data_IF_065470899581
#
_entry.id   IF_065470899581
#
_cell.length_a   1.000
_cell.length_b   1.000
_cell.length_c   1.000
_cell.angle_alpha   90.00
_cell.angle_beta   90.00
_cell.angle_gamma   90.00
#
_symmetry.space_group_name_H-M   'P 1'
#
loop_
_entity.id
_entity.type
_entity.pdbx_description
1 polymer ?
#
# COMPACT_ATOMS: atom_id res chain seq x y z
N UNK A 1 -15.41 27.99 2.87
CA UNK A 1 -14.47 27.99 1.67
C UNK A 1 -14.42 25.92 1.08
N UNK A 2 -15.92 25.78 0.67
CA UNK A 2 -16.06 25.11 0.18
C UNK A 2 -15.57 23.93 -1.40
N UNK A 3 -15.84 25.60 -1.93
CA UNK A 3 -16.47 25.33 -3.77
C UNK A 3 -14.84 25.24 -4.48
N UNK A 4 -14.42 26.53 -4.24
CA UNK A 4 -13.08 26.66 -5.20
C UNK A 4 -12.07 25.82 -5.29
N UNK A 5 -11.42 25.29 -3.35
CA UNK A 5 -10.61 24.03 -3.15
C UNK A 5 -10.94 22.97 -3.87
N UNK A 6 -12.11 22.48 -3.90
CA UNK A 6 -12.57 21.46 -4.49
C UNK A 6 -12.53 21.24 -6.23
N UNK A 7 -12.43 22.64 -6.71
CA UNK A 7 -12.16 22.93 -8.20
C UNK A 7 -10.55 22.49 -8.25
N UNK A 8 -9.80 23.71 -7.57
CA UNK A 8 -8.54 23.70 -7.72
C UNK A 8 -7.89 22.24 -7.24
N UNK A 9 -8.65 21.01 -6.58
CA UNK A 9 -8.07 20.00 -6.15
C UNK A 9 -7.36 20.05 -5.06
N UNK A 10 -7.84 20.89 -4.04
CA UNK A 10 -6.50 21.21 -2.79
C UNK A 10 -7.62 20.58 -1.83
N UNK A 11 -6.76 19.43 -0.96
CA UNK A 11 -6.99 19.23 0.31
C UNK A 11 -7.70 20.40 1.44
N UNK A 12 -8.62 20.10 2.24
CA UNK A 12 -8.22 20.83 3.44
C UNK A 12 -7.22 20.63 4.07
N UNK A 13 -6.84 21.48 4.91
CA UNK A 13 -5.62 21.23 5.87
C UNK A 13 -5.81 19.70 7.00
N UNK A 14 -7.51 19.92 7.63
CA UNK A 14 -7.94 18.15 8.24
C UNK A 14 -7.47 17.53 7.23
N UNK A 15 -7.95 17.34 6.45
CA UNK A 15 -7.89 16.18 5.65
C UNK A 15 -6.34 16.00 5.09
N UNK A 16 -5.70 16.74 4.50
CA UNK A 16 -4.16 16.16 4.63
C UNK A 16 -3.80 15.73 5.98
N UNK A 17 -4.02 16.62 6.73
CA UNK A 17 -3.31 16.25 8.03
C UNK A 17 -3.97 14.87 8.52
N UNK A 18 -5.15 14.22 8.55
CA UNK A 18 -5.45 12.89 8.91
C UNK A 18 -4.89 12.03 7.84
N UNK A 19 -4.61 12.15 6.32
CA UNK A 19 -3.68 11.51 5.80
C UNK A 19 -2.73 11.15 5.79
N UNK A 20 -2.03 12.52 6.40
CA UNK A 20 -0.16 12.19 6.11
C UNK A 20 0.03 11.18 7.43
N UNK A 21 -1.06 11.32 8.95
CA UNK A 21 -1.22 10.58 9.81
C UNK A 21 -1.60 9.04 9.45
N UNK A 22 -2.56 8.80 8.48
CA UNK A 22 -2.78 7.72 8.17
C UNK A 22 -1.49 6.99 7.32
N UNK A 23 -1.26 7.66 6.58
CA UNK A 23 0.17 7.22 5.56
C UNK A 23 0.92 7.13 6.47
N UNK A 24 1.37 7.92 7.15
CA UNK A 24 2.60 7.52 8.10
C UNK A 24 2.47 6.59 9.27
N UNK A 25 1.44 6.07 9.73
CA UNK A 25 1.32 4.86 10.50
C UNK A 25 1.14 3.49 9.69
N UNK A 26 0.54 3.65 8.48
CA UNK A 26 0.68 2.52 7.62
C UNK A 26 2.20 2.51 7.13
N UNK A 27 2.77 3.53 7.11
CA UNK A 27 4.57 3.15 6.20
C UNK A 27 5.24 2.69 7.12
N UNK A 28 5.16 2.98 8.62
CA UNK A 28 5.73 2.47 9.65
C UNK A 28 5.65 0.85 10.24
N UNK A 29 4.38 0.50 10.00
CA UNK A 29 3.78 -0.94 9.90
C UNK A 29 4.48 -1.53 8.66
N UNK A 30 4.33 -0.98 7.55
CA UNK A 30 4.89 -1.72 6.43
C UNK A 30 6.91 -1.63 6.55
N UNK A 31 7.07 -0.78 7.22
CA UNK A 31 8.77 -0.68 7.91
C UNK A 31 8.58 -1.75 8.82
N UNK A 32 8.40 -1.92 9.96
CA UNK A 32 8.40 -2.76 10.65
C UNK A 32 8.66 -4.83 10.36
N UNK A 33 7.43 -5.02 9.10
CA UNK A 33 7.04 -5.74 8.54
C UNK A 33 8.11 -5.97 7.40
N UNK A 34 9.23 -5.22 6.89
CA UNK A 34 10.28 -5.29 6.14
C UNK A 34 11.05 -5.87 7.20
N UNK A 35 11.45 -5.04 8.29
CA UNK A 35 12.24 -5.59 9.34
C UNK A 35 12.28 -6.95 9.57
N UNK A 36 11.26 -7.65 9.88
CA UNK A 36 10.66 -8.76 10.51
C UNK A 36 11.51 -9.90 9.30
N UNK A 37 10.63 -9.70 8.27
CA UNK A 37 11.25 -10.10 6.94
C UNK A 37 12.75 -10.76 6.70
N UNK A 38 13.39 -9.01 6.70
CA UNK A 38 14.87 -9.23 6.56
C UNK A 38 15.81 -10.24 7.92
N UNK A 39 14.96 -10.07 9.16
CA UNK A 39 15.23 -11.41 10.26
C UNK A 39 14.96 -12.47 9.67
N UNK A 40 14.22 -12.64 8.96
CA UNK A 40 14.00 -13.87 9.14
C UNK A 40 14.91 -15.01 7.91
N UNK A 41 15.33 -13.90 7.23
CA UNK A 41 16.51 -14.13 6.18
C UNK A 41 17.82 -14.54 6.84
N UNK A 42 18.08 -13.99 8.16
CA UNK A 42 18.65 -14.63 9.23
C UNK A 42 18.87 -16.01 10.33
N UNK A 43 18.00 -15.45 10.76
CA UNK A 43 17.05 -16.41 11.69
C UNK A 43 16.60 -17.81 10.95
N UNK A 44 16.18 -17.44 9.79
CA UNK A 44 15.01 -19.09 9.63
C UNK A 44 13.99 -18.93 10.67
N UNK A 45 13.47 -18.12 11.28
CA UNK A 45 12.47 -17.94 12.34
C UNK A 45 11.04 -17.77 11.19
N UNK A 46 9.99 -18.08 11.37
CA UNK A 46 9.26 -17.59 11.13
C UNK A 46 8.19 -16.61 11.56
N UNK A 47 8.24 -15.44 11.08
CA UNK A 47 7.47 -13.82 11.61
C UNK A 47 5.66 -14.07 11.32
N UNK A 48 4.91 -13.10 12.14
CA UNK A 48 3.57 -12.54 12.04
C UNK A 48 3.77 -11.15 11.29
N UNK A 49 2.96 -10.80 10.67
CA UNK A 49 3.54 -9.43 9.80
C UNK A 49 2.31 -8.61 10.88
N UNK A 50 2.51 -7.56 10.61
CA UNK A 50 0.99 -6.72 11.83
C UNK A 50 0.53 -5.68 10.08
N UNK A 51 -0.88 -5.60 10.52
CA UNK A 51 -2.02 -5.13 9.81
C UNK A 51 -2.58 -4.24 9.96
N UNK A 52 -2.92 -3.97 11.27
CA UNK A 52 -3.78 -3.11 12.44
C UNK A 52 -3.85 -1.56 11.78
N UNK A 53 -2.62 -1.15 11.50
CA UNK A 53 -2.87 0.22 11.26
C UNK A 53 -3.09 0.32 9.69
N UNK A 54 -2.96 -0.65 9.06
CA UNK A 54 -4.00 -0.65 7.45
C UNK A 54 -5.43 -0.77 7.62
N UNK A 55 -5.75 -1.47 8.44
CA UNK A 55 -7.10 -2.08 8.80
C UNK A 55 -7.90 -0.81 9.26
N UNK A 56 -7.03 0.13 10.46
CA UNK A 56 -7.87 1.02 11.09
C UNK A 56 -7.72 2.30 10.05
N UNK A 57 -7.12 2.55 8.87
CA UNK A 57 -6.95 4.14 8.16
C UNK A 57 -6.97 3.40 7.06
N UNK A 58 -7.72 2.34 6.53
CA UNK A 58 -8.27 1.51 4.93
C UNK A 58 -9.20 2.92 4.54
N UNK A 59 -10.39 2.93 5.16
CA UNK A 59 -11.08 4.27 4.70
C UNK A 59 -10.76 5.74 4.50
N UNK A 60 -9.67 5.92 4.86
CA UNK A 60 -9.06 7.33 4.75
C UNK A 60 -8.32 7.27 3.41
N UNK A 61 -7.35 6.17 3.64
CA UNK A 61 -6.79 5.85 2.08
C UNK A 61 -7.70 5.72 1.16
N UNK A 62 -8.64 5.03 1.00
CA UNK A 62 -9.67 4.82 0.07
C UNK A 62 -10.22 6.22 -0.25
N UNK A 63 -10.56 7.55 0.31
CA UNK A 63 -11.42 8.31 0.01
C UNK A 63 -9.90 9.19 -0.21
N UNK A 64 -9.04 9.36 0.15
CA UNK A 64 -7.71 10.27 0.12
C UNK A 64 -7.04 10.12 -1.28
N UNK A 65 -6.27 8.77 -1.42
CA UNK A 65 -5.60 7.83 -2.39
C UNK A 65 -5.95 6.49 -2.90
N UNK A 66 -7.16 6.67 -3.84
CA UNK A 66 -7.75 5.03 -3.79
C UNK A 66 -6.61 4.67 -4.94
N UNK A 67 -5.79 5.09 -5.59
CA UNK A 67 -5.38 4.52 -6.74
C UNK A 67 -3.95 4.05 -6.42
N UNK A 68 -3.18 4.40 -5.09
CA UNK A 68 -2.54 3.75 -4.40
C UNK A 68 -2.84 2.88 -3.21
N UNK A 69 -4.04 3.10 -2.69
CA UNK A 69 -4.86 1.56 -2.12
C UNK A 69 -4.71 0.29 -2.69
N UNK A 70 -5.11 0.22 -3.96
CA UNK A 70 -4.70 -1.51 -5.00
C UNK A 70 -3.47 -1.72 -4.29
N UNK A 71 -2.19 -0.77 -4.63
CA UNK A 71 -1.12 -1.96 -4.03
C UNK A 71 -1.05 -2.11 -2.98
N UNK A 72 -1.27 -0.63 -1.42
CA UNK A 72 -1.72 -1.80 -0.70
C UNK A 72 -2.52 -2.29 -0.06
N UNK A 73 -3.56 -2.55 -0.46
CA UNK A 73 -4.48 -4.12 -0.38
C UNK A 73 -3.91 -5.40 -1.35
N UNK A 74 -3.33 -5.57 -2.29
CA UNK A 74 -2.30 -6.18 -2.59
C UNK A 74 -1.22 -6.76 -1.96
N UNK A 75 -0.36 -5.90 -1.27
CA UNK A 75 0.59 -6.47 0.02
C UNK A 75 0.05 -7.28 0.86
N UNK A 76 -1.15 -6.46 1.29
CA UNK A 76 -1.84 -7.12 2.72
C UNK A 76 -2.18 -8.39 2.25
N UNK A 77 -3.11 -8.49 1.32
CA UNK A 77 -3.60 -9.70 1.16
C UNK A 77 -2.97 -10.62 0.82
N UNK A 78 -1.65 -10.93 0.23
CA UNK A 78 -0.17 -11.94 0.40
C UNK A 78 0.57 -11.97 1.47
N UNK A 79 0.31 -11.16 2.64
CA UNK A 79 0.81 -10.89 3.31
C UNK A 79 0.60 -12.81 3.78
N UNK A 80 -0.55 -13.39 4.23
CA UNK A 80 -0.48 -14.71 4.68
C UNK A 80 -0.09 -15.69 4.03
N UNK A 81 -0.04 -15.46 2.59
CA UNK A 81 0.68 -16.69 1.48
C UNK A 81 2.27 -16.47 1.72
N UNK A 82 3.03 -15.28 2.81
CA UNK A 82 4.09 -14.95 2.62
C UNK A 82 4.32 -15.58 4.31
N UNK A 83 3.53 -15.64 4.80
CA UNK A 83 4.11 -16.25 6.42
C UNK A 83 4.19 -17.56 6.39
N UNK A 84 2.47 -18.27 5.80
CA UNK A 84 2.86 -19.50 5.25
C UNK A 84 4.04 -20.76 4.33
N UNK A 85 4.54 -19.35 3.73
CA UNK A 85 5.99 -19.35 2.66
C UNK A 85 6.97 -19.67 3.74
N UNK A 86 6.93 -18.82 5.32
CA UNK A 86 8.47 -19.12 5.91
C UNK A 86 7.73 -19.76 6.88
N UNK A 87 7.13 -20.58 7.46
CA UNK A 87 6.17 -21.96 7.94
C UNK A 87 6.90 -22.79 7.67
N UNK A 88 6.35 -22.85 5.60
CA UNK A 88 6.74 -24.00 5.45
C UNK A 88 7.83 -24.17 5.59
N UNK A 89 8.70 -25.34 6.02
CA UNK A 89 9.88 -26.01 6.08
C UNK A 89 10.40 -27.13 4.91
N UNK A 90 11.05 -27.56 3.95
CA UNK A 90 11.37 -28.01 2.97
C UNK A 90 12.56 -29.22 3.99
N UNK A 91 13.15 -30.30 3.25
CA UNK A 91 13.83 -31.64 3.56
C UNK A 91 14.66 -30.56 4.30
N UNK A 92 15.47 -31.05 5.62
CA UNK A 92 16.41 -30.58 6.28
C UNK A 92 16.21 -28.87 6.78
N UNK A 93 15.06 -28.70 6.72
CA UNK A 93 14.44 -27.43 7.52
C UNK A 93 15.06 -26.13 6.77
N UNK A 94 15.11 -26.52 5.33
CA UNK A 94 15.69 -25.10 4.48
C UNK A 94 14.43 -24.76 3.85
N UNK A 95 14.12 -23.50 3.28
CA UNK A 95 13.34 -23.27 2.69
C UNK A 95 13.57 -23.12 0.80
N UNK A 96 12.57 -23.59 0.38
CA UNK A 96 12.43 -23.38 -0.89
C UNK A 96 13.00 -22.76 -2.03
N UNK A 97 13.19 -22.55 -2.80
CA UNK A 97 13.73 -22.04 -3.85
C UNK A 97 12.15 -20.75 -4.40
N UNK A 98 10.98 -21.61 -4.61
CA UNK A 98 9.90 -21.11 -4.48
C UNK A 98 9.23 -19.99 -3.30
N UNK A 99 9.65 -20.31 -2.12
CA UNK A 99 9.01 -19.67 -1.12
C UNK A 99 9.58 -18.83 -0.55
N UNK A 100 11.16 -18.38 -1.42
CA UNK A 100 12.22 -17.32 -0.97
C UNK A 100 11.60 -16.29 -2.08
N UNK A 101 11.32 -16.74 -3.17
CA UNK A 101 11.02 -15.81 -4.66
C UNK A 101 9.35 -15.29 -3.93
N UNK A 102 8.88 -16.19 -3.52
CA UNK A 102 7.43 -15.44 -2.57
C UNK A 102 8.08 -14.12 -1.97
N UNK A 103 8.74 -14.71 -0.72
CA UNK A 103 9.55 -14.01 0.36
C UNK A 103 9.48 -11.81 -0.15
N UNK A 104 10.37 -13.00 -1.16
CA UNK A 104 11.59 -11.54 -2.15
C UNK A 104 10.68 -10.71 -2.55
N UNK A 105 9.97 -11.42 -3.19
CA UNK A 105 8.54 -10.91 -4.25
C UNK A 105 7.78 -9.78 -3.11
N UNK A 106 7.10 -10.62 -2.53
CA UNK A 106 6.49 -9.51 -1.36
C UNK A 106 7.01 -8.65 -0.74
N UNK A 107 8.53 -8.67 -0.51
CA UNK A 107 9.00 -7.21 -0.19
C UNK A 107 9.37 -6.14 -0.81
N UNK A 108 9.87 -6.54 -2.43
CA UNK A 108 9.95 -5.31 -3.15
C UNK A 108 8.17 -4.63 -3.62
N UNK A 109 7.04 -5.60 -3.59
CA UNK A 109 5.94 -4.83 -3.37
C UNK A 109 5.43 -3.91 -2.42
N UNK A 110 5.73 -4.36 -1.32
CA UNK A 110 6.00 -3.67 0.39
C UNK A 110 6.61 -2.01 -0.03
N UNK A 111 8.21 -2.41 -0.87
CA UNK A 111 8.70 -1.05 -0.96
C UNK A 111 8.43 -0.40 -1.86
N UNK A 112 7.51 -0.96 -2.96
CA UNK A 112 7.32 -0.31 -4.28
C UNK A 112 5.69 0.41 -3.48
N UNK A 113 4.72 -0.03 -2.76
CA UNK A 113 3.84 0.10 -1.74
C UNK A 113 4.16 1.58 -1.09
N UNK A 114 4.90 1.26 -0.34
CA UNK A 114 5.03 2.49 0.58
C UNK A 114 6.11 3.58 -0.22
N UNK A 115 6.58 3.64 -1.41
CA UNK A 115 6.79 4.48 -2.45
C UNK A 115 5.81 5.34 -2.90
N UNK A 116 5.40 4.36 -3.62
CA UNK A 116 3.62 5.33 -4.16
C UNK A 116 2.82 5.52 -3.07
N UNK A 117 2.80 5.35 -2.02
CA UNK A 117 2.26 6.15 -0.75
C UNK A 117 2.35 7.53 -0.20
N UNK A 118 4.35 7.48 -0.35
CA UNK A 118 4.66 8.93 -0.28
C UNK A 118 4.53 9.77 -1.36
N UNK A 119 4.45 9.47 -2.44
CA UNK A 119 4.01 9.71 -3.74
C UNK A 119 2.95 10.57 -3.68
N UNK A 120 1.91 9.70 -2.94
CA UNK A 120 0.90 10.05 -3.15
C UNK A 120 0.05 11.37 -2.16
N UNK A 121 0.48 11.22 -1.25
CA UNK A 121 0.47 11.92 0.42
C UNK A 121 0.54 13.55 -0.20
N UNK A 122 2.50 13.44 -0.72
CA UNK A 122 2.88 14.68 -1.07
C UNK A 122 2.42 15.37 -2.77
N UNK A 123 1.25 14.46 -2.82
CA UNK A 123 0.72 14.92 -4.45
C UNK A 123 -0.61 16.04 -4.10
N UNK A 124 -0.90 17.00 -4.71
CA UNK A 124 -2.45 17.67 -4.46
C UNK A 124 -3.26 16.65 -5.13
N UNK A 125 -4.61 17.08 -3.97
CA UNK A 125 -6.00 15.67 -4.58
C UNK A 125 -6.38 16.47 -5.70
N UNK A 126 -6.57 15.54 -6.69
CA UNK A 126 -7.55 15.08 -7.75
C UNK A 126 -8.60 16.19 -7.96
N UNK A 127 -8.38 16.91 -8.92
CA UNK A 127 -9.59 18.31 -9.03
C UNK A 127 -10.27 17.36 -9.65
N UNK A 128 -12.10 18.17 -9.48
CA UNK A 128 -12.71 17.82 -10.27
C UNK A 128 -12.67 18.08 -11.61
N UNK A 129 -12.50 18.97 -11.86
CA UNK A 129 -11.98 19.40 -13.92
C UNK A 129 -11.70 18.29 -14.23
N UNK A 130 -9.83 17.70 -13.79
CA UNK A 130 -9.71 16.44 -13.81
C UNK A 130 -9.84 15.50 -13.74
N UNK A 131 -10.72 14.79 -13.14
CA UNK A 131 -11.84 13.96 -12.67
C UNK A 131 -13.32 13.74 -13.73
N UNK A 132 -13.38 14.79 -14.61
CA UNK A 132 -14.32 14.94 -15.58
C UNK A 132 -14.06 14.57 -16.45
N UNK A 133 -12.52 15.08 -16.81
CA UNK A 133 -12.29 15.13 -18.11
C UNK A 133 -11.29 13.23 -18.33
N UNK A 134 -10.85 12.72 -17.19
CA UNK A 134 -10.75 11.46 -17.00
C UNK A 134 -12.18 10.69 -17.93
N UNK A 135 -13.34 10.98 -17.06
CA UNK A 135 -14.33 10.55 -17.37
C UNK A 135 -14.63 10.58 -18.97
N UNK A 136 -14.30 11.75 -19.64
CA UNK A 136 -14.54 11.91 -21.03
C UNK A 136 -13.40 11.44 -21.56
N UNK A 137 -12.06 11.16 -21.22
CA UNK A 137 -11.29 10.49 -22.19
C UNK A 137 -11.88 9.08 -22.41
N UNK A 138 -12.21 8.35 -20.59
CA UNK A 138 -12.44 7.30 -20.74
C UNK A 138 -14.08 6.61 -21.37
N UNK A 139 -14.54 7.34 -21.79
CA UNK A 139 -15.65 7.57 -22.40
C UNK A 139 -15.51 7.43 -24.22
N UNK A 140 -14.95 7.95 -24.50
CA UNK A 140 -14.37 7.99 -25.82
C UNK A 140 -13.15 6.74 -26.57
N UNK A 141 -12.61 5.92 -25.34
CA UNK A 141 -12.06 4.73 -25.77
C UNK A 141 -13.10 3.27 -25.58
N UNK A 142 -14.34 3.63 -25.22
CA UNK A 142 -14.99 2.20 -25.12
C UNK A 142 -16.34 1.90 -26.89
N UNK A 143 -15.54 3.34 -27.38
CA UNK A 143 -16.67 3.53 -28.88
C UNK A 143 -15.69 2.98 -30.40
N UNK A 144 -14.39 2.38 -30.14
CA UNK A 144 -13.72 1.25 -31.07
C UNK A 144 -13.63 0.36 -30.59
#
# INVERSE_FOLDING_TARGET
MGFLDRLLGRRSAERQARLERAAADVDRELAANIELASMFDQTQQAVVFENAQFARHRDVLRAEVPTTLVALVSVYERMTATEDAMERRGPANTITPDDKELIQTWEGDVRDARRRLRVAVAAPAATLLGRLLARLRGSKKSRR
#
